data_IF_848185229799
#
_entry.id   IF_848185229799
#
_cell.length_a   1.000
_cell.length_b   1.000
_cell.length_c   1.000
_cell.angle_alpha   90.00
_cell.angle_beta   90.00
_cell.angle_gamma   90.00
#
_symmetry.space_group_name_H-M   'P 1'
#
loop_
_entity.id
_entity.type
_entity.pdbx_description
1 polymer ?
#
# COMPACT_ATOMS: atom_id res chain seq x y z
N UNK A 1 -14.85 -22.47 69.74
CA UNK A 1 -15.43 -20.94 69.70
C UNK A 1 -14.61 -20.37 68.19
N UNK A 2 -14.69 -20.75 66.87
CA UNK A 2 -14.10 -20.18 65.64
C UNK A 2 -13.81 -19.13 65.66
N UNK A 3 -12.68 -18.75 65.26
CA UNK A 3 -11.67 -17.39 64.92
C UNK A 3 -12.67 -16.62 63.60
N UNK A 4 -13.39 -15.75 64.40
CA UNK A 4 -14.38 -14.45 63.61
C UNK A 4 -13.22 -13.37 62.87
N UNK A 5 -11.82 -13.85 62.70
CA UNK A 5 -10.87 -12.54 61.99
C UNK A 5 -10.92 -12.58 60.73
N UNK A 6 -11.22 -13.85 60.01
CA UNK A 6 -11.49 -14.08 58.58
C UNK A 6 -12.40 -13.66 57.90
N UNK A 7 -13.84 -13.37 58.04
CA UNK A 7 -14.85 -12.78 57.38
C UNK A 7 -14.71 -11.51 56.86
N UNK A 8 -14.00 -10.64 57.51
CA UNK A 8 -14.08 -9.49 57.31
C UNK A 8 -12.39 -8.96 56.04
N UNK A 9 -11.80 -10.14 55.56
CA UNK A 9 -10.49 -10.27 54.45
C UNK A 9 -11.45 -10.05 53.01
N UNK A 10 -11.30 -8.52 52.80
CA UNK A 10 -11.52 -7.75 51.37
C UNK A 10 -10.39 -8.84 50.00
N UNK A 11 -10.38 -10.34 50.15
CA UNK A 11 -9.73 -10.72 49.37
C UNK A 11 -10.61 -10.67 48.17
N UNK A 12 -10.47 -10.12 47.00
CA UNK A 12 -10.67 -10.18 46.23
C UNK A 12 -10.71 -11.54 45.40
N UNK A 13 -12.00 -11.84 45.02
CA UNK A 13 -11.99 -13.43 44.52
C UNK A 13 -11.54 -13.94 42.95
N UNK A 14 -10.73 -15.10 43.15
CA UNK A 14 -9.68 -15.52 42.01
C UNK A 14 -9.70 -14.83 40.66
N UNK A 15 -11.23 -14.89 40.20
CA UNK A 15 -11.46 -14.22 38.87
C UNK A 15 -11.14 -12.65 39.09
N UNK A 16 -11.87 -11.82 39.73
CA UNK A 16 -10.97 -10.48 39.82
C UNK A 16 -9.35 -10.28 39.94
N UNK A 17 -8.38 -11.08 40.98
CA UNK A 17 -7.17 -11.12 40.22
C UNK A 17 -6.74 -11.36 39.11
N UNK A 18 -7.24 -12.65 38.67
CA UNK A 18 -6.92 -12.94 37.15
C UNK A 18 -6.70 -12.10 35.92
N UNK A 19 -7.98 -11.38 36.84
CA UNK A 19 -8.41 -9.95 35.41
C UNK A 19 -7.41 -8.90 35.78
N UNK A 20 -6.92 -8.50 36.94
CA UNK A 20 -6.01 -7.58 37.16
C UNK A 20 -4.98 -7.98 36.93
N UNK A 21 -4.26 -8.81 36.80
CA UNK A 21 -2.89 -9.56 35.98
C UNK A 21 -3.08 -8.92 34.90
N UNK A 22 -4.32 -9.44 34.05
CA UNK A 22 -4.05 -9.56 32.39
C UNK A 22 -4.10 -8.01 32.29
N UNK A 23 -4.90 -6.83 32.74
CA UNK A 23 -5.29 -5.67 32.10
C UNK A 23 -3.85 -5.26 32.78
N UNK A 24 -2.71 -5.31 33.77
CA UNK A 24 -1.59 -5.01 34.19
C UNK A 24 -0.86 -5.27 32.85
N UNK A 25 -1.00 -6.17 32.52
CA UNK A 25 0.18 -7.06 31.75
C UNK A 25 -0.54 -6.32 29.98
N UNK A 26 -1.37 -6.38 29.55
CA UNK A 26 -2.02 -5.22 28.77
C UNK A 26 -1.47 -4.18 28.40
N UNK A 27 -1.65 -3.17 29.71
CA UNK A 27 -1.44 -2.28 29.65
C UNK A 27 0.39 -1.72 29.94
N UNK A 28 0.97 -2.48 30.51
CA UNK A 28 2.47 -2.62 30.04
C UNK A 28 2.90 -3.32 28.82
N UNK A 29 2.40 -4.26 27.95
CA UNK A 29 2.35 -3.75 26.68
C UNK A 29 2.33 -2.64 25.44
N UNK A 30 1.29 -2.12 26.07
CA UNK A 30 0.45 -0.83 25.70
C UNK A 30 1.82 0.02 26.12
N UNK A 31 2.58 0.37 26.77
CA UNK A 31 3.52 1.28 27.10
C UNK A 31 4.76 0.76 26.38
N UNK A 32 5.16 -0.49 26.35
CA UNK A 32 6.42 -0.65 25.45
C UNK A 32 6.01 -0.76 23.94
N UNK A 33 4.95 -1.00 23.52
CA UNK A 33 4.70 -0.98 22.20
C UNK A 33 4.49 0.62 21.55
N UNK A 34 4.11 1.85 22.66
CA UNK A 34 4.47 3.11 22.36
C UNK A 34 6.06 3.72 22.39
N UNK A 35 6.51 3.31 23.32
CA UNK A 35 7.93 3.19 23.60
C UNK A 35 8.33 3.22 22.45
N UNK A 36 8.17 1.60 22.11
CA UNK A 36 9.33 1.12 20.84
C UNK A 36 9.12 2.81 19.51
N UNK A 37 7.50 2.34 19.36
CA UNK A 37 6.72 3.72 18.52
C UNK A 37 8.20 5.15 18.38
N UNK A 38 8.14 5.67 19.37
CA UNK A 38 9.31 6.64 19.75
C UNK A 38 10.31 6.88 19.77
N UNK A 39 11.11 5.15 19.96
CA UNK A 39 12.48 5.25 19.45
C UNK A 39 12.77 4.88 17.83
N UNK A 40 11.86 4.30 16.97
CA UNK A 40 11.21 3.97 15.92
C UNK A 40 11.62 5.24 14.79
N UNK A 41 10.62 6.45 15.50
CA UNK A 41 10.72 7.60 15.20
C UNK A 41 12.46 8.25 15.22
N UNK A 42 12.51 7.93 16.49
CA UNK A 42 13.87 8.78 16.75
C UNK A 42 15.07 8.45 15.84
N UNK A 43 14.83 6.46 15.78
CA UNK A 43 15.79 6.62 14.70
C UNK A 43 15.57 7.15 13.76
N UNK A 44 14.55 7.35 12.62
CA UNK A 44 13.94 7.82 11.53
C UNK A 44 14.64 9.16 11.45
N UNK A 45 14.42 10.00 12.23
CA UNK A 45 14.71 11.33 12.36
C UNK A 45 16.22 12.26 12.69
N UNK A 46 17.36 10.99 13.07
CA UNK A 46 18.20 11.30 13.18
C UNK A 46 19.14 11.94 11.89
N UNK A 47 19.96 13.03 11.98
CA UNK A 47 20.44 13.67 10.75
C UNK A 47 21.23 12.90 9.90
N UNK A 48 20.72 12.91 8.39
CA UNK A 48 22.43 12.47 7.80
C UNK A 48 23.02 13.23 7.54
N UNK A 49 24.62 12.49 7.80
CA UNK A 49 25.97 13.13 7.98
C UNK A 49 26.67 13.19 6.64
N UNK A 50 27.24 14.08 5.93
CA UNK A 50 27.74 14.11 4.74
C UNK A 50 29.32 12.73 4.84
N UNK A 51 29.49 11.98 3.64
CA UNK A 51 30.25 11.70 3.48
C UNK A 51 31.57 12.29 3.15
N UNK A 52 33.10 12.24 3.08
CA UNK A 52 33.79 12.85 2.91
C UNK A 52 34.42 12.78 1.31
N UNK A 53 33.76 11.62 0.80
CA UNK A 53 34.20 10.83 -0.71
C UNK A 53 32.95 10.09 -1.10
N UNK A 54 31.66 11.01 -2.03
CA UNK A 54 30.59 10.11 -2.49
C UNK A 54 30.88 9.53 -3.33
N UNK A 55 30.22 8.13 -3.22
CA UNK A 55 30.81 7.31 -3.81
C UNK A 55 29.36 6.68 -4.85
N UNK A 56 29.86 5.84 -6.30
CA UNK A 56 28.32 5.20 -6.69
C UNK A 56 28.40 3.96 -6.28
N UNK A 57 27.26 3.59 -6.23
CA UNK A 57 26.44 2.66 -5.77
C UNK A 57 25.80 1.78 -6.65
N UNK A 58 25.12 2.42 -7.91
CA UNK A 58 24.83 1.97 -9.27
C UNK A 58 24.15 2.46 -10.16
N UNK A 59 22.99 2.65 -10.58
CA UNK A 59 22.54 3.43 -11.32
C UNK A 59 21.08 3.74 -11.02
N UNK A 60 20.50 5.02 -11.85
CA UNK A 60 19.17 4.86 -11.26
C UNK A 60 18.51 5.69 -12.80
N UNK A 61 17.45 5.06 -12.72
CA UNK A 61 16.22 5.75 -14.33
C UNK A 61 15.37 6.32 -13.67
N UNK A 62 15.06 7.01 -14.59
CA UNK A 62 13.60 7.77 -13.97
C UNK A 62 13.08 8.47 -15.56
N UNK A 63 11.94 9.68 -15.27
CA UNK A 63 11.38 10.10 -16.36
C UNK A 63 11.93 11.75 -16.46
N UNK A 64 12.30 12.23 -17.33
CA UNK A 64 12.46 13.49 -18.09
C UNK A 64 11.66 13.89 -19.07
N UNK A 65 11.12 15.32 -19.33
CA UNK A 65 10.74 15.97 -20.32
C UNK A 65 11.36 15.38 -21.44
N UNK A 66 10.92 15.18 -22.72
CA UNK A 66 11.68 15.24 -23.88
C UNK A 66 11.90 16.84 -24.08
N UNK A 67 13.02 16.94 -25.00
CA UNK A 67 14.21 18.07 -25.59
C UNK A 67 13.06 18.94 -26.43
N UNK A 68 12.08 18.27 -27.03
CA UNK A 68 11.22 19.61 -27.51
C UNK A 68 10.21 20.40 -26.82
N UNK A 69 10.03 19.50 -25.38
CA UNK A 69 9.23 19.93 -25.00
C UNK A 69 9.53 20.81 -23.74
N UNK A 70 10.96 20.66 -23.16
CA UNK A 70 11.63 21.15 -22.70
C UNK A 70 12.22 22.58 -23.08
N UNK A 71 11.96 22.69 -24.48
CA UNK A 71 12.18 24.05 -24.63
C UNK A 71 11.42 24.77 -25.00
N UNK A 72 9.94 24.46 -24.78
CA UNK A 72 8.71 24.82 -25.03
C UNK A 72 8.78 25.73 -23.63
N UNK A 73 7.17 26.79 -24.02
CA UNK A 73 6.66 27.15 -23.21
C UNK A 73 6.17 26.88 -21.76
N UNK A 74 5.72 25.70 -21.88
CA UNK A 74 5.01 24.67 -21.00
C UNK A 74 5.89 23.89 -20.22
N UNK A 75 7.28 23.96 -20.83
CA UNK A 75 8.46 23.24 -19.21
C UNK A 75 8.18 23.19 -18.09
N UNK A 76 7.42 24.77 -17.39
CA UNK A 76 7.45 24.16 -15.68
C UNK A 76 6.36 23.62 -15.64
N UNK A 77 5.05 23.75 -16.37
CA UNK A 77 3.81 23.07 -16.04
C UNK A 77 4.34 21.26 -16.23
N UNK A 78 4.85 20.63 -17.09
CA UNK A 78 4.95 19.41 -17.80
C UNK A 78 5.82 18.79 -16.39
N UNK A 79 6.80 19.94 -16.47
CA UNK A 79 7.68 19.81 -14.80
C UNK A 79 6.93 19.57 -13.56
N UNK A 80 6.64 20.30 -13.15
CA UNK A 80 5.12 19.99 -12.26
C UNK A 80 4.65 18.81 -12.16
N UNK A 81 3.85 18.64 -12.91
CA UNK A 81 3.17 17.30 -13.48
C UNK A 81 3.92 15.90 -13.17
N UNK A 82 5.62 16.40 -13.70
CA UNK A 82 6.64 15.19 -13.48
C UNK A 82 6.95 14.87 -12.07
N UNK A 83 7.35 15.92 -11.49
CA UNK A 83 7.84 15.70 -10.51
C UNK A 83 6.14 14.86 -9.37
N UNK A 84 5.17 14.91 -9.56
CA UNK A 84 4.14 13.94 -8.85
C UNK A 84 4.58 13.02 -9.29
N UNK A 85 4.52 12.74 -10.54
CA UNK A 85 4.38 11.16 -11.21
C UNK A 85 5.22 10.53 -11.29
N UNK A 86 6.30 10.94 -11.19
CA UNK A 86 7.99 10.69 -11.56
C UNK A 86 8.29 8.78 -10.74
N UNK A 87 8.74 8.06 -11.42
CA UNK A 87 9.12 6.91 -10.99
C UNK A 87 10.73 7.02 -10.80
N UNK A 88 11.26 6.15 -10.05
CA UNK A 88 12.63 5.99 -9.90
C UNK A 88 12.81 4.67 -9.89
N UNK A 89 13.52 3.76 -10.87
CA UNK A 89 14.23 1.82 -10.65
C UNK A 89 15.67 2.46 -10.52
N UNK A 90 15.95 1.80 -9.42
CA UNK A 90 17.29 1.38 -9.36
C UNK A 90 17.72 0.05 -9.66
N UNK A 91 19.30 0.31 -10.29
CA UNK A 91 19.94 -1.27 -10.66
C UNK A 91 21.31 -0.63 -10.48
N UNK A 92 22.24 -1.74 -10.33
CA UNK A 92 23.26 -2.06 -10.14
C UNK A 92 24.22 -2.13 -11.38
N UNK A 93 23.50 -2.50 -12.52
CA UNK A 93 23.89 -2.41 -13.97
C UNK A 93 22.90 -1.20 -14.59
N UNK A 94 23.71 -0.23 -15.50
CA UNK A 94 23.11 1.00 -16.66
C UNK A 94 22.00 0.12 -17.64
N UNK A 95 22.01 -0.80 -17.91
CA UNK A 95 21.20 -1.83 -18.82
C UNK A 95 20.07 -1.96 -18.28
N UNK A 96 19.59 -2.42 -16.95
CA UNK A 96 18.11 -2.25 -16.49
C UNK A 96 17.37 -3.48 -16.33
N UNK A 97 18.05 -4.41 -16.90
CA UNK A 97 17.29 -5.76 -17.64
C UNK A 97 17.04 -6.67 -16.02
N UNK A 98 15.47 -7.70 -16.96
CA UNK A 98 15.27 -8.54 -15.76
C UNK A 98 15.26 -9.95 -16.74
N UNK A 99 15.74 -10.92 -16.33
CA UNK A 99 15.71 -12.14 -16.13
C UNK A 99 13.96 -12.84 -16.88
N UNK A 100 13.70 -13.44 -17.86
CA UNK A 100 12.45 -13.84 -18.29
C UNK A 100 12.89 -15.28 -19.00
N UNK A 101 11.36 -16.17 -18.33
CA UNK A 101 11.77 -17.29 -19.38
C UNK A 101 10.93 -17.19 -20.65
N UNK A 102 11.81 -17.42 -21.86
CA UNK A 102 10.57 -17.91 -23.02
C UNK A 102 11.08 -18.48 -23.74
N UNK A 103 9.81 -19.50 -24.21
CA UNK A 103 10.10 -21.03 -24.65
C UNK A 103 11.09 -21.99 -23.89
N UNK A 104 11.18 -22.21 -22.55
CA UNK A 104 12.04 -22.87 -22.04
C UNK A 104 13.68 -22.03 -21.77
N UNK A 105 13.74 -21.27 -22.63
CA UNK A 105 15.34 -20.66 -22.34
C UNK A 105 15.12 -19.36 -21.43
N UNK A 106 15.86 -18.85 -20.93
CA UNK A 106 16.42 -18.06 -19.54
C UNK A 106 16.76 -16.74 -20.62
N UNK A 107 16.34 -15.48 -20.84
CA UNK A 107 16.63 -14.36 -21.75
C UNK A 107 16.73 -13.52 -20.75
N UNK A 108 17.33 -12.15 -21.18
CA UNK A 108 17.33 -10.77 -20.21
C UNK A 108 16.49 -10.36 -21.41
N UNK A 109 15.58 -9.34 -21.15
CA UNK A 109 14.73 -8.58 -21.85
C UNK A 109 14.71 -6.90 -20.58
N UNK A 110 14.87 -5.96 -21.43
CA UNK A 110 14.43 -4.20 -20.79
C UNK A 110 13.64 -4.41 -19.57
N UNK A 111 13.54 -4.27 -18.60
CA UNK A 111 12.73 -3.89 -17.36
C UNK A 111 11.63 -2.38 -18.10
N UNK A 112 10.62 -2.65 -17.51
CA UNK A 112 9.52 -1.56 -18.47
C UNK A 112 9.57 -1.25 -17.12
N UNK A 113 9.42 0.67 -17.68
CA UNK A 113 9.21 1.73 -16.13
C UNK A 113 8.23 2.12 -16.72
N UNK A 114 6.94 2.45 -16.29
CA UNK A 114 5.80 3.63 -16.24
C UNK A 114 5.90 4.19 -15.06
N UNK A 115 5.13 5.76 -15.58
CA UNK A 115 4.66 6.72 -14.99
C UNK A 115 3.99 5.91 -13.29
N UNK A 116 3.57 6.78 -12.35
CA UNK A 116 3.17 6.64 -11.24
C UNK A 116 1.74 6.93 -11.81
N UNK A 117 0.54 5.48 -11.46
CA UNK A 117 -0.38 5.47 -11.75
C UNK A 117 -1.06 6.09 -10.31
N UNK A 118 -2.08 6.98 -10.35
CA UNK A 118 -2.80 7.44 -9.19
C UNK A 118 -3.86 7.01 -8.69
N UNK A 119 -3.84 6.62 -7.50
CA UNK A 119 -5.00 5.51 -7.68
C UNK A 119 -6.46 6.57 -6.83
N UNK A 120 -7.26 6.28 -6.82
CA UNK A 120 -8.44 7.29 -6.81
C UNK A 120 -8.52 7.83 -5.55
N UNK A 121 -8.13 7.25 -4.12
CA UNK A 121 -8.08 8.14 -3.24
C UNK A 121 -6.81 9.03 -2.71
N UNK A 122 -5.88 8.70 -3.91
CA UNK A 122 -5.04 9.91 -3.88
C UNK A 122 -4.89 11.00 -4.76
N UNK A 123 -5.80 10.31 -6.12
CA UNK A 123 -6.21 11.68 -6.77
C UNK A 123 -7.17 12.28 -5.93
N UNK A 124 -7.30 13.78 -6.44
CA UNK A 124 -7.43 15.10 -5.78
C UNK A 124 -8.96 15.24 -5.08
N UNK A 125 -8.81 14.21 -3.95
CA UNK A 125 -9.66 14.20 -3.05
C UNK A 125 -8.85 14.53 -1.48
N UNK A 126 -7.65 14.48 -1.63
CA UNK A 126 -6.88 14.63 -0.18
C UNK A 126 -5.43 15.43 -0.77
N UNK A 127 -5.73 16.41 0.05
CA UNK A 127 -4.23 17.40 0.36
C UNK A 127 -2.98 16.85 0.06
N UNK A 128 -2.60 15.79 -0.59
CA UNK A 128 -1.26 15.57 -0.50
C UNK A 128 -0.39 15.70 -2.17
N UNK A 129 -1.22 15.79 -2.90
CA UNK A 129 -0.93 16.08 -4.25
C UNK A 129 -1.36 17.41 -4.51
N UNK A 130 -1.43 18.48 -4.39
CA UNK A 130 -1.88 19.86 -4.70
C UNK A 130 -2.14 19.66 -6.24
N UNK A 131 -3.11 18.72 -7.10
CA UNK A 131 -3.55 18.90 -8.33
C UNK A 131 -4.04 20.19 -8.95
N UNK A 132 -3.58 21.10 -9.82
CA UNK A 132 -4.63 22.25 -10.36
C UNK A 132 -5.29 21.53 -11.32
N UNK A 133 -6.67 22.06 -11.27
CA UNK A 133 -7.81 21.83 -12.53
C UNK A 133 -6.89 21.26 -13.64
N UNK A 134 -6.26 22.31 -14.36
CA UNK A 134 -5.11 22.27 -15.55
C UNK A 134 -4.73 20.80 -15.41
N UNK A 135 -4.22 20.51 -14.55
CA UNK A 135 -2.94 19.06 -14.56
C UNK A 135 -4.08 17.94 -14.34
N UNK A 136 -5.18 18.63 -13.64
CA UNK A 136 -6.48 17.08 -13.73
C UNK A 136 -6.65 16.86 -14.99
N UNK A 137 -6.82 17.95 -15.96
CA UNK A 137 -7.34 17.64 -17.21
C UNK A 137 -6.45 16.45 -17.93
N UNK A 138 -5.06 16.31 -17.51
CA UNK A 138 -4.39 15.30 -18.37
C UNK A 138 -4.50 14.08 -17.84
N UNK A 139 -5.21 13.65 -17.16
CA UNK A 139 -5.46 12.41 -16.36
C UNK A 139 -6.66 11.67 -16.69
N UNK A 140 -6.64 10.55 -17.33
CA UNK A 140 -7.51 9.77 -17.51
C UNK A 140 -7.77 8.74 -16.79
N UNK A 141 -9.47 8.51 -16.13
CA UNK A 141 -9.87 7.30 -15.53
C UNK A 141 -9.59 6.02 -15.88
N UNK A 142 -8.76 4.99 -15.33
CA UNK A 142 -8.71 3.83 -15.83
C UNK A 142 -9.05 2.66 -14.74
N UNK A 143 -10.05 1.76 -14.79
CA UNK A 143 -10.15 0.75 -14.19
C UNK A 143 -9.70 -0.10 -14.38
N UNK A 144 -8.45 -1.21 -13.66
CA UNK A 144 -8.04 -2.26 -13.47
C UNK A 144 -8.25 -3.45 -12.53
N UNK A 145 -8.90 -4.72 -12.80
CA UNK A 145 -8.99 -5.53 -12.15
C UNK A 145 -7.76 -5.97 -11.29
N UNK A 146 -7.90 -5.92 -9.64
CA UNK A 146 -6.78 -6.29 -9.32
C UNK A 146 -6.56 -7.91 -8.69
N UNK A 147 -5.96 -8.65 -9.05
CA UNK A 147 -5.30 -10.14 -8.74
C UNK A 147 -5.40 -10.75 -7.52
N UNK A 148 -5.01 -9.71 -6.85
CA UNK A 148 -4.38 -9.97 -5.32
C UNK A 148 -5.69 -9.48 -4.44
N UNK A 149 -6.36 -8.42 -4.48
CA UNK A 149 -7.84 -8.16 -3.75
C UNK A 149 -8.87 -8.55 -4.37
N UNK A 150 -8.69 -9.29 -5.38
CA UNK A 150 -10.01 -9.42 -6.15
C UNK A 150 -10.88 -8.13 -6.39
N UNK A 151 -10.55 -7.41 -6.79
CA UNK A 151 -11.37 -5.96 -6.65
C UNK A 151 -11.17 -4.75 -7.64
N UNK A 152 -11.76 -4.67 -8.62
CA UNK A 152 -11.79 -3.28 -9.90
C UNK A 152 -11.53 -2.16 -9.03
N UNK A 153 -10.10 -2.00 -9.26
CA UNK A 153 -9.55 0.07 -8.70
C UNK A 153 -8.99 0.57 -9.50
N UNK A 154 -9.98 1.81 -9.20
CA UNK A 154 -9.48 3.04 -10.34
C UNK A 154 -8.30 3.32 -9.84
N UNK A 155 -7.72 3.40 -11.20
CA UNK A 155 -6.49 4.17 -11.36
C UNK A 155 -6.99 5.82 -12.04
N UNK A 156 -5.71 6.51 -12.21
CA UNK A 156 -5.68 7.97 -12.58
C UNK A 156 -4.23 7.93 -13.16
N UNK A 157 -4.50 7.96 -15.11
CA UNK A 157 -3.13 7.29 -15.57
C UNK A 157 -3.06 8.77 -16.60
N UNK A 158 -1.13 9.38 -17.01
CA UNK A 158 -1.48 10.45 -17.53
C UNK A 158 -1.59 10.07 -18.66
N UNK A 159 -2.12 10.74 -19.48
CA UNK A 159 -2.63 10.81 -20.49
C UNK A 159 -1.35 10.71 -22.22
N UNK A 160 -0.24 11.53 -21.68
CA UNK A 160 -0.18 11.48 -22.66
C UNK A 160 2.33 11.21 -22.34
N UNK A 161 2.05 9.67 -22.23
CA UNK A 161 3.29 9.36 -21.74
C UNK A 161 4.25 9.99 -22.82
N UNK A 162 4.55 10.18 -23.63
CA UNK A 162 5.38 10.37 -24.71
C UNK A 162 5.73 11.28 -24.94
N UNK A 163 5.63 12.40 -23.58
CA UNK A 163 5.96 14.30 -23.49
C UNK A 163 7.24 13.69 -22.23
N UNK A 164 7.48 12.21 -21.77
CA UNK A 164 8.40 12.01 -21.15
C UNK A 164 9.82 10.73 -21.83
N UNK A 165 11.00 11.06 -21.48
CA UNK A 165 11.65 10.02 -21.86
C UNK A 165 12.67 9.27 -20.72
N UNK A 166 12.67 8.20 -20.87
CA UNK A 166 13.89 7.66 -19.61
C UNK A 166 15.36 8.30 -20.11
N UNK A 167 15.90 8.75 -18.70
CA UNK A 167 17.29 9.18 -18.89
C UNK A 167 17.85 8.10 -17.37
N UNK A 168 18.69 7.86 -17.56
CA UNK A 168 19.93 7.23 -16.45
C UNK A 168 20.51 8.14 -15.86
N UNK A 169 21.17 7.64 -14.92
CA UNK A 169 22.26 8.44 -14.21
C UNK A 169 23.08 7.46 -13.12
N UNK A 170 24.37 7.88 -12.99
CA UNK A 170 24.73 6.95 -11.91
C UNK A 170 23.88 7.80 -10.79
N UNK A 171 23.84 6.45 -9.53
CA UNK A 171 23.28 6.42 -8.28
C UNK A 171 24.85 6.80 -7.00
N UNK A 172 24.34 8.05 -6.96
CA UNK A 172 25.80 8.98 -5.76
C UNK A 172 25.03 8.37 -4.54
N UNK A 173 25.69 8.01 -3.43
CA UNK A 173 25.66 7.96 -2.22
C UNK A 173 26.43 9.27 -1.45
N UNK A 174 25.92 9.96 -1.19
CA UNK A 174 26.66 11.31 -0.63
C UNK A 174 26.40 11.68 0.98
N UNK A 175 25.88 10.86 1.53
CA UNK A 175 25.58 10.96 3.18
C UNK A 175 25.07 9.87 3.59
N UNK A 176 25.34 9.24 5.01
CA UNK A 176 25.03 7.91 5.83
C UNK A 176 24.09 8.33 6.80
N UNK A 177 23.38 7.60 7.51
CA UNK A 177 22.69 7.99 8.93
C UNK A 177 23.83 7.64 9.94
N UNK A 178 24.25 8.03 10.66
CA UNK A 178 24.80 7.49 11.71
C UNK A 178 24.14 6.82 12.50
N UNK A 179 24.82 5.34 13.05
CA UNK A 179 24.54 4.42 13.91
C UNK A 179 24.62 4.44 15.34
N UNK A 180 23.59 4.63 15.82
CA UNK A 180 23.22 4.58 17.37
C UNK A 180 23.10 3.53 17.87
N UNK A 181 23.92 2.87 18.61
CA UNK A 181 24.34 1.89 19.20
C UNK A 181 23.34 2.08 20.69
N UNK A 182 22.70 2.58 21.68
CA UNK A 182 22.42 2.67 22.70
C UNK A 182 20.52 2.58 21.99
N UNK A 183 20.77 3.40 21.09
CA UNK A 183 19.37 3.54 20.65
C UNK A 183 18.73 2.04 19.94
N UNK A 184 19.88 1.47 18.82
CA UNK A 184 19.57 0.04 18.39
C UNK A 184 19.51 -1.10 19.29
N UNK A 185 20.70 -1.17 20.25
CA UNK A 185 20.01 -1.92 21.20
C UNK A 185 19.17 -2.46 22.75
N UNK A 186 18.10 -0.91 22.36
CA UNK A 186 16.66 -0.65 23.33
C UNK A 186 15.97 -1.15 22.32
N UNK A 187 15.81 -0.87 20.78
CA UNK A 187 14.84 -1.21 19.65
C UNK A 187 14.94 -2.99 20.04
N UNK A 188 15.93 -3.49 19.90
CA UNK A 188 16.49 -5.37 19.79
C UNK A 188 15.87 -5.73 20.91
N UNK A 189 15.64 -5.16 22.07
CA UNK A 189 14.76 -5.56 23.19
C UNK A 189 13.45 -5.86 23.37
N UNK A 190 13.13 -4.39 22.76
CA UNK A 190 11.46 -4.34 22.47
C UNK A 190 10.95 -5.22 21.35
N UNK A 191 11.97 -5.68 20.56
CA UNK A 191 11.42 -6.10 18.90
C UNK A 191 11.31 -7.55 19.28
N UNK A 192 12.04 -8.20 20.31
CA UNK A 192 12.20 -9.57 21.07
C UNK A 192 10.99 -9.54 22.09
N UNK A 193 10.66 -8.75 22.53
CA UNK A 193 9.88 -8.63 23.29
C UNK A 193 7.99 -8.68 22.90
N UNK A 194 8.05 -7.74 21.96
CA UNK A 194 6.79 -7.65 21.01
C UNK A 194 6.75 -9.00 20.00
N UNK A 195 7.65 -8.99 19.02
CA UNK A 195 7.64 -10.17 18.51
C UNK A 195 7.07 -11.53 18.88
N UNK A 196 6.99 -11.53 20.38
CA UNK A 196 6.23 -12.64 21.41
C UNK A 196 4.86 -12.39 20.46
N UNK A 197 4.29 -14.20 20.31
CA UNK A 197 2.87 -14.24 19.32
C UNK A 197 1.77 -13.92 20.43
N UNK A 198 2.24 -14.03 21.83
CA UNK A 198 1.32 -13.56 22.41
C UNK A 198 1.11 -11.82 22.47
N UNK A 199 1.85 -11.06 23.26
CA UNK A 199 1.93 -9.82 22.99
C UNK A 199 1.63 -8.98 21.48
N UNK A 200 1.71 -9.84 20.42
CA UNK A 200 1.36 -9.68 19.19
C UNK A 200 -0.44 -9.89 18.88
N UNK A 201 -0.73 -10.84 19.55
CA UNK A 201 -2.05 -10.86 19.64
C UNK A 201 -2.81 -10.20 20.70
N UNK A 202 -2.01 -9.15 21.40
CA UNK A 202 -3.01 -8.72 22.20
C UNK A 202 -2.76 -7.63 21.69
N UNK A 203 -1.60 -7.08 20.91
CA UNK A 203 -1.81 -5.58 19.86
C UNK A 203 -1.80 -5.56 19.00
N UNK A 204 -2.56 -6.87 18.26
CA UNK A 204 -3.75 -6.52 17.11
C UNK A 204 -4.68 -6.46 17.59
N UNK A 205 -5.18 -7.31 18.04
CA UNK A 205 -6.67 -7.46 18.97
C UNK A 205 -7.00 -6.06 19.83
N UNK A 206 -6.57 -5.60 20.51
CA UNK A 206 -6.49 -4.37 21.50
C UNK A 206 -6.10 -3.15 21.39
N UNK A 207 -4.97 -2.88 20.26
CA UNK A 207 -4.27 -1.88 20.47
C UNK A 207 -3.88 -1.18 18.86
N UNK A 208 -3.49 -2.21 17.85
CA UNK A 208 -3.33 -1.47 16.25
C UNK A 208 -5.22 -1.10 15.81
N UNK A 209 -6.02 -1.88 15.73
CA UNK A 209 -7.39 -1.79 15.40
C UNK A 209 -8.45 -3.26 16.11
N UNK A 210 -9.47 -2.76 16.28
CA UNK A 210 -10.60 -3.58 16.08
C UNK A 210 -10.55 -3.95 14.45
N UNK A 211 -10.52 -5.17 14.41
CA UNK A 211 -10.60 -5.98 12.81
C UNK A 211 -11.90 -5.33 12.20
N UNK A 212 -11.31 -4.77 11.45
CA UNK A 212 -12.93 -4.45 10.32
C UNK A 212 -13.36 -5.83 10.20
N UNK A 213 -14.60 -6.38 10.47
CA UNK A 213 -15.12 -7.64 10.07
C UNK A 213 -15.36 -7.57 8.69
N UNK A 214 -15.19 -8.88 8.01
CA UNK A 214 -16.04 -8.74 6.29
C UNK A 214 -17.08 -8.20 6.77
N UNK A 215 -18.29 -7.91 7.45
CA UNK A 215 -19.29 -7.85 7.85
C UNK A 215 -19.21 -6.18 7.62
N UNK A 216 -18.07 -5.44 7.96
CA UNK A 216 -18.35 -3.95 7.95
C UNK A 216 -17.71 -3.49 6.38
N UNK A 217 -17.60 -4.41 5.64
CA UNK A 217 -16.94 -3.90 3.99
C UNK A 217 -18.18 -4.50 3.17
N UNK A 218 -18.91 -5.74 4.12
CA UNK A 218 -20.32 -6.27 3.15
C UNK A 218 -21.13 -4.61 3.50
N UNK A 219 -21.58 -4.34 4.62
CA UNK A 219 -22.67 -3.12 4.67
C UNK A 219 -22.01 -1.78 3.76
N UNK A 220 -21.12 -1.54 3.80
CA UNK A 220 -20.38 -0.40 3.01
C UNK A 220 -20.80 -0.71 1.31
N UNK A 221 -20.92 -1.96 0.85
CA UNK A 221 -20.94 -1.90 -0.64
C UNK A 221 -22.33 -2.54 -1.04
N UNK A 222 -23.45 -2.56 0.14
CA UNK A 222 -24.57 -2.92 -0.27
C UNK A 222 -24.34 -4.43 -1.09
N UNK A 223 -25.43 -5.51 -1.11
CA UNK A 223 -26.00 -6.37 -1.74
C UNK A 223 -25.75 -6.60 -3.18
N UNK A 224 -25.57 -5.34 -3.73
CA UNK A 224 -25.79 -5.24 -4.99
C UNK A 224 -24.46 -5.96 -5.94
N UNK A 225 -23.35 -5.92 -5.56
CA UNK A 225 -22.32 -6.52 -6.21
C UNK A 225 -22.54 -8.14 -6.43
N UNK A 226 -23.24 -8.73 -5.46
CA UNK A 226 -23.51 -10.02 -5.99
C UNK A 226 -25.55 -10.58 -6.69
N UNK A 227 -25.84 -9.28 -6.93
CA UNK A 227 -27.00 -9.51 -8.03
C UNK A 227 -25.28 -9.69 -9.29
N UNK A 228 -25.82 -10.85 -9.19
CA UNK A 228 -25.47 -12.02 -10.61
C UNK A 228 -26.76 -11.47 -11.32
N UNK A 229 -26.23 -10.81 -12.10
CA UNK A 229 -27.42 -11.02 -13.73
C UNK A 229 -28.11 -12.49 -13.71
N UNK A 230 -29.08 -12.47 -13.38
CA UNK A 230 -30.15 -13.55 -13.38
C UNK A 230 -30.29 -13.80 -14.48
N UNK A 231 -29.48 -13.90 -15.73
CA UNK A 231 -29.32 -14.02 -17.34
C UNK A 231 -29.81 -15.65 -17.06
N UNK A 232 -29.20 -16.44 -15.70
CA UNK A 232 -30.04 -17.71 -15.67
C UNK A 232 -31.24 -17.86 -15.11
N UNK A 233 -32.23 -16.73 -15.24
CA UNK A 233 -33.92 -16.91 -15.10
C UNK A 233 -34.37 -16.51 -16.11
N UNK A 234 -33.52 -16.46 -17.86
CA UNK A 234 -33.97 -16.53 -19.04
C UNK A 234 -34.11 -18.55 -18.93
N UNK A 235 -35.29 -19.07 -18.26
CA UNK A 235 -35.82 -20.41 -19.11
C UNK A 235 -35.94 -20.58 -20.30
N UNK A 236 -35.27 -20.15 -21.23
CA UNK A 236 -34.90 -20.21 -22.49
C UNK A 236 -34.01 -21.73 -23.22
N UNK A 237 -33.16 -21.73 -22.00
CA UNK A 237 -32.51 -23.20 -22.36
C UNK A 237 -33.03 -23.91 -21.67
N UNK A 238 -34.29 -23.97 -21.15
CA UNK A 238 -35.38 -25.17 -20.93
C UNK A 238 -36.67 -25.15 -21.54
N UNK A 239 -36.30 -24.09 -23.01
CA UNK A 239 -37.85 -23.72 -23.73
C UNK A 239 -37.59 -24.75 -25.07
N UNK A 240 -38.29 -25.81 -25.52
CA UNK A 240 -37.40 -26.65 -26.85
C UNK A 240 -38.34 -25.03 -27.85
N UNK A 241 -37.95 -24.30 -27.98
CA UNK A 241 -37.89 -23.47 -29.32
C UNK A 241 -37.12 -23.94 -30.41
N UNK A 242 -37.77 -24.00 -31.86
CA UNK A 242 -36.97 -23.80 -32.97
C UNK A 242 -36.30 -22.83 -32.72
N UNK A 243 -35.44 -22.97 -33.89
CA UNK A 243 -34.23 -21.37 -34.27
C UNK A 243 -34.96 -20.24 -34.83
N UNK A 244 -36.10 -20.59 -35.28
CA UNK A 244 -37.18 -19.21 -35.76
C UNK A 244 -37.36 -18.39 -34.56
N UNK A 245 -37.68 -19.31 -33.62
CA UNK A 245 -38.63 -18.45 -32.49
C UNK A 245 -37.69 -17.65 -31.77
N UNK A 246 -36.61 -18.09 -31.34
CA UNK A 246 -35.01 -17.55 -30.87
C UNK A 246 -34.79 -16.47 -31.68
N UNK A 247 -34.49 -16.43 -33.06
CA UNK A 247 -34.20 -15.47 -33.79
C UNK A 247 -34.78 -14.14 -33.92
N UNK A 248 -36.86 -14.10 -33.88
CA UNK A 248 -37.51 -13.30 -33.42
C UNK A 248 -37.46 -12.50 -31.92
N UNK A 249 -37.33 -13.42 -31.12
CA UNK A 249 -37.50 -12.83 -29.92
C UNK A 249 -36.27 -11.81 -29.62
N UNK A 250 -34.58 -11.86 -30.37
CA UNK A 250 -33.78 -11.58 -30.56
C UNK A 250 -33.88 -10.48 -31.42
N UNK A 251 -34.86 -10.05 -32.11
CA UNK A 251 -35.38 -8.72 -33.37
C UNK A 251 -36.03 -7.65 -31.92
N UNK A 252 -36.90 -8.57 -31.40
CA UNK A 252 -37.82 -7.29 -30.52
C UNK A 252 -37.31 -7.09 -29.31
N UNK A 253 -35.97 -7.14 -28.85
CA UNK A 253 -34.77 -6.52 -27.70
C UNK A 253 -33.78 -5.90 -28.13
N UNK A 254 -33.75 -5.31 -29.37
CA UNK A 254 -32.88 -4.04 -29.72
C UNK A 254 -33.64 -3.43 -30.46
#
# INVERSE_FOLDING_TARGET
MGNSFIENSRLRSLRTRKRLVKEAFEKYVRQQNKLWRKLWNQKRNIPLVPLPEPYQKGFVRFFVLRDDIARSKSVDFFNQILEKINTYQYSDNRKFLKKKRKRGKKIQVPREQKLHKIIEWQFPKYKKLEFNYKEQAYFIKTEEYNPHRKVFETYYEFRDPWRFVLRVKPYMITHYRPLDLDLERELAQLDKFLDNYKVRGIIQKKIASRSYGWKDVEKKKGKEKYKYNDLKNNNLSKMKLSASEIASIFEEML
#
